data_IF_318088011768
#
_entry.id   IF_318088011768
#
_cell.length_a   1.000
_cell.length_b   1.000
_cell.length_c   1.000
_cell.angle_alpha   90.00
_cell.angle_beta   90.00
_cell.angle_gamma   90.00
#
_symmetry.space_group_name_H-M   'P 1'
#
loop_
_entity.id
_entity.type
_entity.pdbx_description
1 polymer ?
2 polymer ?
3 water ?
#
# COMPACT_ATOMS: atom_id res chain seq x y z
N UNK A 1 16.43 -0.40 -11.10
CA UNK A 1 17.49 -1.23 -11.67
C UNK A 1 18.41 -0.29 -12.45
N UNK A 2 19.65 -0.71 -12.66
CA UNK A 2 20.55 0.02 -13.53
C UNK A 2 19.89 0.30 -14.88
N UNK A 3 19.98 1.56 -15.31
CA UNK A 3 19.42 2.02 -16.54
C UNK A 3 18.05 2.66 -16.40
N UNK A 4 17.40 2.55 -15.24
CA UNK A 4 16.04 3.14 -15.13
C UNK A 4 16.05 4.62 -15.46
N UNK A 5 17.09 5.37 -15.03
CA UNK A 5 17.04 6.83 -15.17
C UNK A 5 17.49 7.26 -16.55
N UNK A 6 17.80 6.31 -17.43
CA UNK A 6 18.02 6.59 -18.83
C UNK A 6 16.75 6.41 -19.66
N UNK A 7 15.64 6.03 -19.05
CA UNK A 7 14.44 5.65 -19.81
C UNK A 7 13.47 6.82 -19.95
N UNK A 8 12.67 6.82 -21.00
CA UNK A 8 11.59 7.83 -21.10
C UNK A 8 10.65 7.77 -19.89
N UNK A 9 10.03 8.91 -19.58
CA UNK A 9 9.11 9.01 -18.47
C UNK A 9 7.73 9.13 -19.07
N UNK A 10 6.82 8.25 -18.66
CA UNK A 10 5.44 8.25 -19.18
C UNK A 10 4.52 8.66 -18.02
N UNK A 11 3.60 9.62 -18.25
CA UNK A 11 2.76 10.14 -17.19
C UNK A 11 1.34 10.08 -17.74
N UNK A 12 0.49 9.25 -17.13
CA UNK A 12 -0.93 9.10 -17.55
C UNK A 12 -1.85 9.62 -16.44
N UNK A 13 -2.97 10.28 -16.82
CA UNK A 13 -3.84 10.84 -15.79
C UNK A 13 -5.19 11.04 -16.43
N UNK A 14 -6.18 11.33 -15.58
CA UNK A 14 -7.52 11.58 -16.08
C UNK A 14 -7.66 12.97 -16.73
N UNK A 15 -7.01 13.99 -16.17
CA UNK A 15 -7.04 15.36 -16.68
C UNK A 15 -5.64 15.93 -16.75
N UNK A 16 -5.41 16.80 -17.74
CA UNK A 16 -4.10 17.45 -17.92
C UNK A 16 -4.32 18.92 -18.20
N UNK A 17 -3.44 19.74 -17.64
CA UNK A 17 -3.47 21.20 -17.75
C UNK A 17 -2.09 21.71 -18.15
N UNK A 18 -1.97 22.20 -19.38
CA UNK A 18 -0.67 22.63 -19.93
C UNK A 18 -0.59 24.16 -19.91
N UNK A 19 0.25 24.70 -19.05
CA UNK A 19 0.32 26.15 -18.96
C UNK A 19 0.83 26.80 -20.24
N UNK A 20 0.21 27.91 -20.60
CA UNK A 20 0.50 28.61 -21.87
C UNK A 20 1.95 29.06 -21.98
N UNK A 21 2.71 29.11 -20.87
CA UNK A 21 4.09 29.53 -20.96
C UNK A 21 5.01 28.35 -21.29
N UNK A 22 4.47 27.15 -21.27
CA UNK A 22 5.13 25.99 -21.81
C UNK A 22 6.10 25.30 -20.89
N UNK A 23 6.25 25.78 -19.64
CA UNK A 23 7.18 25.17 -18.69
C UNK A 23 6.54 24.45 -17.53
N UNK A 24 5.20 24.42 -17.41
CA UNK A 24 4.57 23.68 -16.33
C UNK A 24 3.39 22.88 -16.87
N UNK A 25 3.33 21.60 -16.52
CA UNK A 25 2.16 20.77 -16.84
C UNK A 25 1.64 20.12 -15.57
N UNK A 26 0.33 20.17 -15.38
CA UNK A 26 -0.28 19.62 -14.19
C UNK A 26 -1.20 18.45 -14.58
N UNK A 27 -1.00 17.30 -13.95
CA UNK A 27 -1.78 16.09 -14.18
C UNK A 27 -2.66 15.85 -12.97
N UNK A 28 -3.96 15.56 -13.18
CA UNK A 28 -4.77 15.20 -12.02
C UNK A 28 -5.62 13.97 -12.34
N UNK A 29 -5.97 13.23 -11.28
CA UNK A 29 -6.91 12.12 -11.40
C UNK A 29 -6.14 10.82 -11.70
N UNK A 30 -5.84 10.03 -10.66
CA UNK A 30 -5.23 8.73 -10.82
C UNK A 30 -3.98 8.84 -11.68
N UNK A 31 -3.02 9.66 -11.24
CA UNK A 31 -1.86 9.91 -12.11
C UNK A 31 -0.89 8.76 -11.90
N UNK A 32 -0.32 8.23 -12.99
CA UNK A 32 0.71 7.20 -12.86
C UNK A 32 1.92 7.67 -13.67
N UNK A 33 3.08 7.74 -13.02
CA UNK A 33 4.34 8.16 -13.63
C UNK A 33 5.23 6.91 -13.70
N UNK A 34 5.70 6.54 -14.89
CA UNK A 34 6.59 5.38 -14.94
C UNK A 34 7.89 5.73 -15.65
N UNK A 35 8.99 5.14 -15.16
CA UNK A 35 10.25 5.34 -15.83
C UNK A 35 11.05 4.06 -15.64
N UNK A 36 11.15 3.23 -16.68
CA UNK A 36 11.68 1.88 -16.42
C UNK A 36 10.82 1.20 -15.36
N UNK A 37 11.47 0.71 -14.27
CA UNK A 37 10.71 0.04 -13.22
C UNK A 37 10.21 1.00 -12.15
N UNK A 38 10.60 2.28 -12.20
CA UNK A 38 10.10 3.28 -11.27
C UNK A 38 8.63 3.49 -11.58
N UNK A 39 7.81 3.46 -10.53
CA UNK A 39 6.36 3.78 -10.63
C UNK A 39 5.95 4.66 -9.46
N UNK A 40 5.41 5.84 -9.78
CA UNK A 40 4.86 6.76 -8.78
C UNK A 40 3.37 6.90 -9.07
N UNK A 41 2.55 6.76 -8.04
CA UNK A 41 1.08 6.96 -8.14
C UNK A 41 0.70 8.16 -7.30
N UNK A 42 -0.20 9.04 -7.80
CA UNK A 42 -0.46 10.25 -7.06
C UNK A 42 -1.81 10.76 -7.52
N UNK A 43 -2.43 11.62 -6.71
CA UNK A 43 -3.65 12.31 -7.18
C UNK A 43 -3.31 13.47 -8.11
N UNK A 44 -2.12 14.06 -7.93
CA UNK A 44 -1.76 15.26 -8.69
C UNK A 44 -0.27 15.23 -8.93
N UNK A 45 0.16 15.45 -10.16
CA UNK A 45 1.58 15.58 -10.48
C UNK A 45 1.83 16.87 -11.25
N UNK A 46 2.77 17.66 -10.77
CA UNK A 46 3.21 18.88 -11.43
C UNK A 46 4.59 18.61 -11.98
N UNK A 47 4.76 18.79 -13.29
CA UNK A 47 6.06 18.72 -13.96
C UNK A 47 6.48 20.12 -14.33
N UNK A 48 7.65 20.54 -13.84
CA UNK A 48 8.22 21.83 -14.19
C UNK A 48 9.54 21.62 -14.91
N UNK A 49 9.75 22.39 -15.98
CA UNK A 49 11.07 22.49 -16.62
C UNK A 49 11.53 23.94 -16.52
N UNK A 50 12.25 24.31 -15.47
CA UNK A 50 12.54 25.73 -15.25
C UNK A 50 13.28 26.34 -16.43
N UNK A 51 12.78 27.49 -16.90
CA UNK A 51 13.39 28.18 -18.01
C UNK A 51 13.45 27.39 -19.30
N UNK A 52 12.61 26.37 -19.44
CA UNK A 52 12.62 25.52 -20.62
C UNK A 52 13.89 24.71 -20.82
N UNK A 53 14.70 24.55 -19.78
CA UNK A 53 16.01 23.91 -19.92
C UNK A 53 15.88 22.39 -19.81
N UNK A 54 16.10 21.71 -20.95
CA UNK A 54 15.94 20.25 -20.98
C UNK A 54 16.90 19.57 -20.01
N UNK A 55 16.43 18.51 -19.36
CA UNK A 55 17.22 17.82 -18.37
C UNK A 55 17.08 18.34 -16.95
N UNK A 56 16.57 19.56 -16.75
CA UNK A 56 16.33 20.07 -15.40
C UNK A 56 14.88 19.96 -14.97
N UNK A 57 14.15 19.00 -15.51
CA UNK A 57 12.73 18.90 -15.17
C UNK A 57 12.61 18.44 -13.72
N UNK A 58 11.53 18.84 -13.08
CA UNK A 58 11.23 18.44 -11.72
C UNK A 58 9.81 17.87 -11.71
N UNK A 59 9.64 16.72 -11.08
CA UNK A 59 8.35 16.03 -10.97
C UNK A 59 7.93 15.99 -9.50
N UNK A 60 6.76 16.59 -9.18
CA UNK A 60 6.25 16.52 -7.82
C UNK A 60 4.91 15.81 -7.85
N UNK A 61 4.74 14.80 -7.00
CA UNK A 61 3.50 14.03 -6.93
C UNK A 61 2.89 14.15 -5.55
N UNK A 62 1.55 14.32 -5.48
CA UNK A 62 0.85 14.57 -4.23
C UNK A 62 -0.28 13.57 -4.08
N UNK A 63 -0.41 12.97 -2.90
CA UNK A 63 -1.47 11.98 -2.69
C UNK A 63 -1.72 11.77 -1.23
N UNK A 64 -2.66 10.86 -0.95
CA UNK A 64 -3.14 10.59 0.41
C UNK A 64 -3.20 9.08 0.66
N UNK A 65 -2.06 8.40 0.57
CA UNK A 65 -0.75 8.92 0.21
C UNK A 65 -0.42 8.78 -1.28
N UNK A 66 0.62 9.50 -1.70
CA UNK A 66 1.28 9.15 -2.96
C UNK A 66 2.12 7.91 -2.72
N UNK A 67 2.34 7.11 -3.78
CA UNK A 67 3.15 5.88 -3.58
C UNK A 67 4.32 5.82 -4.55
N UNK A 68 5.29 4.99 -4.20
CA UNK A 68 6.53 4.83 -4.97
C UNK A 68 6.87 3.36 -5.06
N UNK A 69 7.37 2.93 -6.22
CA UNK A 69 7.83 1.57 -6.39
C UNK A 69 9.07 1.57 -7.28
N UNK A 70 10.03 0.68 -6.99
CA UNK A 70 11.10 0.48 -7.96
C UNK A 70 11.69 -0.89 -7.70
N UNK A 71 12.11 -1.58 -8.77
CA UNK A 71 12.87 -2.81 -8.60
C UNK A 71 14.34 -2.46 -8.45
N UNK A 72 15.04 -3.12 -7.50
CA UNK A 72 16.49 -2.95 -7.37
C UNK A 72 17.25 -4.01 -8.15
N UNK A 73 18.53 -3.72 -8.42
CA UNK A 73 19.37 -4.70 -9.08
C UNK A 73 19.47 -5.99 -8.28
N UNK A 74 19.39 -5.90 -6.95
CA UNK A 74 19.51 -7.13 -6.15
C UNK A 74 18.24 -7.99 -6.19
N UNK A 75 17.22 -7.59 -6.99
CA UNK A 75 16.04 -8.40 -7.16
C UNK A 75 14.93 -8.12 -6.17
N UNK A 76 15.15 -7.23 -5.20
CA UNK A 76 14.10 -6.93 -4.21
C UNK A 76 13.48 -5.60 -4.53
N UNK A 77 12.18 -5.48 -4.61
CA UNK A 77 11.61 -4.16 -4.89
C UNK A 77 11.69 -3.29 -3.65
N UNK A 78 11.73 -1.98 -3.89
CA UNK A 78 11.52 -0.95 -2.87
C UNK A 78 10.11 -0.38 -3.04
N UNK A 79 9.38 -0.22 -1.92
CA UNK A 79 8.06 0.42 -1.94
C UNK A 79 8.00 1.53 -0.89
N UNK A 80 7.29 2.62 -1.21
CA UNK A 80 7.10 3.58 -0.13
C UNK A 80 5.88 4.45 -0.35
N UNK A 81 5.59 5.31 0.63
CA UNK A 81 4.48 6.23 0.46
C UNK A 81 4.71 7.47 1.32
N UNK A 82 4.02 8.56 0.96
CA UNK A 82 4.19 9.84 1.61
C UNK A 82 3.16 10.79 1.02
N UNK A 83 3.00 11.95 1.67
CA UNK A 83 2.10 12.96 1.13
C UNK A 83 2.63 13.54 -0.19
N UNK A 84 3.95 13.55 -0.35
CA UNK A 84 4.59 14.15 -1.51
C UNK A 84 5.77 13.30 -1.93
N UNK A 85 5.92 13.15 -3.24
CA UNK A 85 7.14 12.61 -3.87
C UNK A 85 7.77 13.73 -4.69
N UNK A 86 9.08 13.93 -4.55
CA UNK A 86 9.79 14.99 -5.24
C UNK A 86 10.95 14.36 -6.00
N UNK A 87 10.93 14.48 -7.33
CA UNK A 87 11.93 13.81 -8.17
C UNK A 87 12.52 14.84 -9.13
N UNK A 88 13.71 15.37 -8.82
CA UNK A 88 14.41 16.21 -9.79
C UNK A 88 15.22 15.28 -10.67
N UNK A 89 15.01 15.38 -11.98
CA UNK A 89 15.60 14.38 -12.87
C UNK A 89 17.12 14.49 -12.89
N UNK A 90 17.65 15.68 -12.64
CA UNK A 90 19.11 15.87 -12.72
C UNK A 90 19.81 15.27 -11.51
N UNK A 91 19.09 14.94 -10.45
CA UNK A 91 19.66 14.29 -9.29
C UNK A 91 19.41 12.80 -9.30
N UNK A 92 20.08 12.11 -8.39
CA UNK A 92 19.99 10.65 -8.38
C UNK A 92 18.96 10.13 -7.38
N UNK A 93 18.04 10.97 -6.91
CA UNK A 93 17.26 10.52 -5.77
C UNK A 93 15.86 11.07 -5.80
N UNK A 94 14.94 10.34 -5.18
CA UNK A 94 13.58 10.81 -4.91
C UNK A 94 13.47 11.13 -3.43
N UNK A 95 12.68 12.16 -3.10
CA UNK A 95 12.52 12.65 -1.74
C UNK A 95 11.06 12.47 -1.36
N UNK A 96 10.80 11.71 -0.30
CA UNK A 96 9.44 11.52 0.20
C UNK A 96 9.26 12.43 1.39
N UNK A 97 8.16 13.21 1.44
CA UNK A 97 7.92 14.04 2.61
C UNK A 97 6.46 13.94 3.05
N UNK A 98 6.25 14.02 4.37
CA UNK A 98 4.94 14.01 4.99
C UNK A 98 4.50 12.61 5.35
N UNK A 99 4.70 12.21 6.60
CA UNK A 99 4.39 10.86 7.06
C UNK A 99 4.98 9.83 6.08
N UNK A 100 6.28 9.94 5.88
CA UNK A 100 6.94 9.13 4.86
C UNK A 100 7.34 7.74 5.38
N UNK A 101 7.37 6.79 4.44
CA UNK A 101 7.61 5.39 4.75
C UNK A 101 8.27 4.73 3.55
N UNK A 102 9.23 3.87 3.81
CA UNK A 102 9.91 3.21 2.71
C UNK A 102 10.34 1.85 3.22
N UNK A 103 10.29 0.83 2.34
CA UNK A 103 10.56 -0.55 2.72
C UNK A 103 11.10 -1.34 1.52
N UNK A 104 11.76 -2.44 1.85
CA UNK A 104 12.29 -3.40 0.88
C UNK A 104 11.55 -4.73 1.07
N UNK A 105 11.10 -5.32 -0.02
CA UNK A 105 10.32 -6.55 0.00
C UNK A 105 11.25 -7.74 -0.20
N UNK A 106 11.27 -8.65 0.78
CA UNK A 106 12.20 -9.78 0.79
C UNK A 106 11.68 -10.99 0.02
N UNK A 107 10.37 -11.25 0.05
CA UNK A 107 9.81 -12.40 -0.65
C UNK A 107 8.31 -12.18 -0.80
N UNK A 108 7.71 -12.96 -1.68
CA UNK A 108 6.25 -12.92 -1.81
C UNK A 108 5.76 -14.27 -2.33
N UNK A 109 4.46 -14.52 -2.16
CA UNK A 109 3.78 -15.64 -2.80
C UNK A 109 2.46 -15.08 -3.33
N UNK A 110 1.87 -15.81 -4.27
CA UNK A 110 0.61 -15.42 -4.90
C UNK A 110 -0.19 -16.70 -5.16
N UNK A 111 -1.52 -16.57 -5.14
CA UNK A 111 -2.37 -17.69 -5.51
C UNK A 111 -3.82 -17.24 -5.49
N UNK A 112 -4.71 -18.18 -5.83
CA UNK A 112 -6.13 -17.91 -5.70
C UNK A 112 -6.57 -17.87 -4.24
N UNK A 113 -5.82 -18.55 -3.37
CA UNK A 113 -6.10 -18.62 -1.96
C UNK A 113 -4.76 -18.69 -1.24
N UNK A 114 -4.59 -17.87 -0.20
CA UNK A 114 -3.41 -17.90 0.66
C UNK A 114 -3.88 -18.01 2.10
N UNK A 115 -3.28 -18.93 2.85
CA UNK A 115 -3.51 -19.00 4.29
C UNK A 115 -2.27 -18.51 5.01
N UNK A 116 -2.48 -17.82 6.14
CA UNK A 116 -1.40 -17.25 6.92
C UNK A 116 -1.70 -17.33 8.42
N UNK A 117 -0.75 -17.91 9.18
CA UNK A 117 -0.94 -18.10 10.62
C UNK A 117 -0.72 -16.77 11.35
N UNK A 118 -1.70 -16.31 12.14
CA UNK A 118 -1.52 -15.06 12.87
C UNK A 118 -0.97 -15.27 14.28
N UNK A 119 -0.61 -16.51 14.63
CA UNK A 119 -0.01 -16.77 15.92
C UNK A 119 1.40 -17.30 15.58
N UNK A 120 2.35 -17.06 16.46
CA UNK A 120 3.69 -17.59 16.25
C UNK A 120 3.68 -19.07 16.60
N UNK A 121 4.40 -19.87 15.81
CA UNK A 121 4.42 -21.31 16.05
C UNK A 121 5.63 -21.64 16.93
N UNK A 122 5.44 -22.57 17.88
CA UNK A 122 6.49 -22.93 18.83
C UNK A 122 7.32 -24.10 18.26
N UNK A 123 8.54 -24.23 18.78
CA UNK A 123 9.42 -25.33 18.37
C UNK A 123 8.77 -26.68 18.66
N UNK A 124 8.75 -27.57 17.66
CA UNK A 124 8.18 -28.90 17.80
C UNK A 124 9.30 -29.92 17.88
N UNK A 125 9.48 -30.54 19.05
CA UNK A 125 10.54 -31.54 19.26
C UNK A 125 10.14 -32.45 20.41
N UNK A 126 10.62 -33.69 20.40
CA UNK A 126 10.33 -34.62 21.49
C UNK A 126 11.42 -35.67 21.57
N UNK A 127 11.71 -36.12 22.79
CA UNK A 127 12.71 -37.17 22.99
C UNK A 127 11.99 -38.50 23.12
N UNK A 128 12.77 -39.57 23.14
CA UNK A 128 12.16 -40.89 23.35
C UNK A 128 12.20 -41.26 24.82
N UNK B 3 21.30 12.71 -22.79
CA UNK B 3 21.12 12.43 -21.36
C UNK B 3 19.74 12.91 -20.83
N UNK B 4 19.20 14.05 -21.28
CA UNK B 4 17.78 14.34 -21.00
C UNK B 4 16.90 13.25 -21.60
N UNK B 5 15.85 12.86 -20.87
CA UNK B 5 14.99 11.78 -21.37
C UNK B 5 13.68 12.40 -21.83
N UNK B 6 12.99 11.79 -22.79
CA UNK B 6 11.65 12.29 -23.15
C UNK B 6 10.67 12.15 -22.00
N UNK B 7 9.73 13.10 -21.94
CA UNK B 7 8.64 13.05 -20.97
C UNK B 7 7.36 13.07 -21.79
N UNK B 8 6.59 11.97 -21.72
CA UNK B 8 5.40 11.74 -22.54
C UNK B 8 4.19 11.94 -21.65
N UNK B 9 3.25 12.80 -22.06
CA UNK B 9 2.00 13.00 -21.34
C UNK B 9 0.95 12.19 -22.09
N UNK B 10 0.17 11.38 -21.36
CA UNK B 10 -0.85 10.49 -21.90
C UNK B 10 -2.18 10.82 -21.25
N UNK B 11 -3.19 11.03 -22.08
CA UNK B 11 -4.54 11.34 -21.60
C UNK B 11 -5.35 10.03 -21.51
N UNK B 12 -5.66 9.60 -20.28
CA UNK B 12 -6.40 8.36 -20.10
C UNK B 12 -7.70 8.38 -20.85
N UNK B 13 -8.33 9.55 -20.94
CA UNK B 13 -9.68 9.60 -21.50
C UNK B 13 -9.72 9.22 -22.97
N UNK B 14 -8.66 9.52 -23.73
CA UNK B 14 -8.64 9.41 -25.19
C UNK B 14 -7.55 8.51 -25.74
N UNK B 15 -6.65 8.02 -24.91
CA UNK B 15 -5.50 7.28 -25.42
C UNK B 15 -4.42 8.14 -26.07
N UNK B 16 -4.59 9.47 -26.18
CA UNK B 16 -3.65 10.29 -26.95
C UNK B 16 -2.46 10.66 -26.07
N UNK B 17 -1.26 10.63 -26.67
CA UNK B 17 -0.03 10.89 -25.94
C UNK B 17 0.87 11.78 -26.78
N UNK B 18 1.74 12.56 -26.10
CA UNK B 18 2.76 13.33 -26.80
C UNK B 18 3.78 13.88 -25.82
N UNK B 19 4.96 14.14 -26.37
CA UNK B 19 6.06 14.70 -25.59
C UNK B 19 5.74 16.10 -25.10
N UNK B 20 6.06 16.37 -23.83
CA UNK B 20 6.00 17.72 -23.25
C UNK B 20 7.36 18.24 -22.82
N UNK C 1 2.54 -10.49 16.05
CA UNK C 1 3.46 -10.71 17.18
C UNK C 1 2.72 -11.58 18.20
N UNK C 2 3.51 -12.29 19.02
CA UNK C 2 2.95 -13.04 20.12
C UNK C 2 2.03 -12.17 20.95
N UNK C 3 0.84 -12.66 21.18
CA UNK C 3 -0.13 -11.93 21.96
C UNK C 3 -1.16 -11.18 21.12
N UNK C 4 -0.94 -10.99 19.81
CA UNK C 4 -1.93 -10.24 19.02
C UNK C 4 -3.31 -10.86 19.15
N UNK C 5 -3.41 -12.18 19.12
CA UNK C 5 -4.73 -12.83 19.12
C UNK C 5 -5.43 -12.82 20.47
N UNK C 6 -4.78 -12.32 21.52
CA UNK C 6 -5.39 -12.09 22.82
C UNK C 6 -5.92 -10.67 22.97
N UNK C 7 -5.73 -9.81 21.96
CA UNK C 7 -6.11 -8.41 22.10
C UNK C 7 -7.54 -8.18 21.65
N UNK C 8 -8.16 -7.13 22.18
CA UNK C 8 -9.49 -6.73 21.66
C UNK C 8 -9.39 -6.39 20.18
N UNK C 9 -10.49 -6.58 19.48
CA UNK C 9 -10.62 -6.22 18.07
C UNK C 9 -11.33 -4.89 17.99
N UNK C 10 -10.73 -3.92 17.29
CA UNK C 10 -11.35 -2.61 17.08
C UNK C 10 -11.78 -2.44 15.64
N UNK C 11 -12.99 -1.94 15.41
CA UNK C 11 -13.46 -1.79 14.04
C UNK C 11 -13.94 -0.36 13.93
N UNK C 12 -13.52 0.33 12.88
CA UNK C 12 -13.95 1.70 12.54
C UNK C 12 -14.54 1.71 11.13
N UNK C 13 -15.66 2.43 10.92
CA UNK C 13 -16.28 2.39 9.61
C UNK C 13 -17.20 3.60 9.52
N UNK C 14 -17.58 3.92 8.29
CA UNK C 14 -18.52 5.05 8.10
C UNK C 14 -19.96 4.68 8.49
N UNK C 15 -20.37 3.43 8.26
CA UNK C 15 -21.73 2.95 8.50
C UNK C 15 -21.71 1.57 9.13
N UNK C 16 -22.77 1.27 9.86
CA UNK C 16 -22.93 0.00 10.55
C UNK C 16 -24.37 -0.42 10.41
N UNK C 17 -24.62 -1.72 10.28
CA UNK C 17 -25.99 -2.24 10.30
C UNK C 17 -26.02 -3.61 10.98
N UNK C 18 -27.23 -4.06 11.30
CA UNK C 18 -27.49 -5.33 11.99
C UNK C 18 -28.52 -6.12 11.17
N UNK C 19 -28.48 -7.46 11.23
CA UNK C 19 -29.60 -8.24 10.75
C UNK C 19 -30.67 -8.21 11.87
N UNK C 20 -31.85 -8.83 11.62
CA UNK C 20 -32.96 -8.74 12.56
C UNK C 20 -32.61 -9.35 13.94
N UNK C 21 -31.98 -10.51 13.94
CA UNK C 21 -31.63 -11.16 15.19
C UNK C 21 -30.43 -10.52 15.91
N UNK C 22 -29.52 -9.90 15.18
CA UNK C 22 -28.40 -9.19 15.78
C UNK C 22 -27.11 -9.97 15.83
N UNK C 23 -27.04 -11.14 15.20
CA UNK C 23 -25.79 -11.93 15.21
C UNK C 23 -24.99 -11.81 13.92
N UNK C 24 -25.43 -10.97 12.99
CA UNK C 24 -24.61 -10.57 11.85
C UNK C 24 -24.53 -9.04 11.85
N UNK C 25 -23.31 -8.52 11.92
CA UNK C 25 -23.05 -7.08 12.03
C UNK C 25 -22.26 -6.69 10.79
N UNK C 26 -22.76 -5.73 10.04
CA UNK C 26 -22.11 -5.34 8.80
C UNK C 26 -21.60 -3.91 8.90
N UNK C 27 -20.34 -3.71 8.50
CA UNK C 27 -19.66 -2.41 8.45
C UNK C 27 -19.35 -2.04 7.00
N UNK C 28 -19.54 -0.77 6.64
CA UNK C 28 -19.16 -0.32 5.31
C UNK C 28 -18.55 1.08 5.38
N UNK C 29 -17.70 1.34 4.41
CA UNK C 29 -17.10 2.63 4.20
C UNK C 29 -15.75 2.73 4.86
N UNK C 30 -14.69 2.42 4.12
CA UNK C 30 -13.34 2.55 4.63
C UNK C 30 -13.22 1.89 6.02
N UNK C 31 -13.48 0.58 6.05
CA UNK C 31 -13.49 -0.17 7.31
C UNK C 31 -12.05 -0.52 7.67
N UNK C 32 -11.71 -0.33 8.92
CA UNK C 32 -10.37 -0.62 9.45
C UNK C 32 -10.55 -1.51 10.66
N UNK C 33 -9.96 -2.71 10.62
CA UNK C 33 -10.10 -3.70 11.69
C UNK C 33 -8.71 -3.88 12.28
N UNK C 34 -8.55 -3.68 13.57
CA UNK C 34 -7.21 -3.89 14.17
C UNK C 34 -7.28 -4.84 15.37
N UNK C 35 -6.20 -5.64 15.56
CA UNK C 35 -6.15 -6.51 16.73
C UNK C 35 -4.67 -6.58 17.05
N UNK C 36 -4.22 -5.81 18.05
CA UNK C 36 -2.77 -5.66 18.27
C UNK C 36 -2.15 -5.13 17.00
N UNK C 37 -1.13 -5.80 16.46
CA UNK C 37 -0.49 -5.35 15.22
C UNK C 37 -1.20 -5.85 13.96
N UNK C 38 -2.26 -6.66 14.07
CA UNK C 38 -2.99 -7.11 12.88
C UNK C 38 -3.84 -5.93 12.40
N UNK C 39 -3.83 -5.69 11.11
CA UNK C 39 -4.69 -4.63 10.56
C UNK C 39 -5.30 -5.09 9.25
N UNK C 40 -6.63 -5.01 9.11
CA UNK C 40 -7.32 -5.42 7.89
C UNK C 40 -8.10 -4.20 7.40
N UNK C 41 -7.93 -3.85 6.12
CA UNK C 41 -8.67 -2.73 5.51
C UNK C 41 -9.63 -3.30 4.49
N UNK C 42 -10.87 -2.76 4.41
CA UNK C 42 -11.77 -3.30 3.42
C UNK C 42 -12.87 -2.28 3.19
N UNK C 43 -13.62 -2.49 2.11
CA UNK C 43 -14.80 -1.65 1.90
C UNK C 43 -15.99 -2.12 2.75
N UNK C 44 -16.08 -3.42 3.00
CA UNK C 44 -17.18 -4.02 3.76
C UNK C 44 -16.63 -5.10 4.65
N UNK C 45 -17.02 -5.09 5.91
CA UNK C 45 -16.65 -6.14 6.86
C UNK C 45 -17.93 -6.68 7.47
N UNK C 46 -18.06 -8.00 7.49
CA UNK C 46 -19.20 -8.69 8.10
C UNK C 46 -18.68 -9.50 9.27
N UNK C 47 -19.21 -9.22 10.44
CA UNK C 47 -18.91 -9.99 11.64
C UNK C 47 -20.08 -10.90 11.97
N UNK C 48 -19.83 -12.22 12.00
CA UNK C 48 -20.88 -13.20 12.27
C UNK C 48 -20.58 -13.88 13.58
N UNK C 49 -21.56 -13.91 14.47
CA UNK C 49 -21.45 -14.70 15.71
C UNK C 49 -22.57 -15.72 15.75
N UNK C 50 -22.39 -16.91 15.17
CA UNK C 50 -23.50 -17.87 15.11
C UNK C 50 -24.06 -18.18 16.49
N UNK C 51 -25.37 -18.03 16.63
CA UNK C 51 -26.03 -18.32 17.89
C UNK C 51 -25.71 -17.39 19.03
N UNK C 52 -25.08 -16.25 18.76
CA UNK C 52 -24.67 -15.34 19.81
C UNK C 52 -23.60 -15.92 20.72
N UNK C 53 -22.87 -16.94 20.27
CA UNK C 53 -21.91 -17.64 21.11
C UNK C 53 -20.55 -16.95 21.05
N UNK C 54 -20.16 -16.32 22.16
CA UNK C 54 -18.92 -15.56 22.18
C UNK C 54 -17.74 -16.50 21.95
N UNK C 55 -16.74 -16.01 21.22
CA UNK C 55 -15.63 -16.86 20.77
C UNK C 55 -15.83 -17.48 19.39
N UNK C 56 -17.07 -17.59 18.91
CA UNK C 56 -17.32 -18.24 17.62
C UNK C 56 -17.38 -17.23 16.46
N UNK C 57 -16.84 -16.03 16.66
CA UNK C 57 -16.98 -14.96 15.68
C UNK C 57 -16.14 -15.26 14.46
N UNK C 58 -16.67 -14.87 13.31
CA UNK C 58 -15.99 -14.90 12.02
C UNK C 58 -15.98 -13.50 11.46
N UNK C 59 -14.83 -13.04 10.96
CA UNK C 59 -14.72 -11.71 10.37
C UNK C 59 -14.44 -11.85 8.87
N UNK C 60 -15.30 -11.30 8.01
CA UNK C 60 -15.06 -11.34 6.58
C UNK C 60 -14.92 -9.91 6.06
N UNK C 61 -13.88 -9.66 5.29
CA UNK C 61 -13.62 -8.34 4.76
C UNK C 61 -13.57 -8.43 3.25
N UNK C 62 -14.22 -7.47 2.57
CA UNK C 62 -14.25 -7.45 1.11
C UNK C 62 -13.75 -6.13 0.57
N UNK C 63 -12.97 -6.16 -0.50
CA UNK C 63 -12.43 -4.91 -1.04
C UNK C 63 -11.82 -5.15 -2.41
N UNK C 64 -11.27 -4.06 -2.99
CA UNK C 64 -10.73 -4.08 -4.36
C UNK C 64 -9.33 -3.47 -4.45
N UNK C 65 -8.38 -4.01 -3.72
CA UNK C 65 -8.51 -5.17 -2.84
C UNK C 65 -8.66 -4.87 -1.37
N UNK C 66 -9.11 -5.85 -0.58
CA UNK C 66 -8.97 -5.79 0.86
C UNK C 66 -7.48 -6.00 1.19
N UNK C 67 -7.00 -5.45 2.31
CA UNK C 67 -5.58 -5.58 2.65
C UNK C 67 -5.39 -6.13 4.05
N UNK C 68 -4.18 -6.63 4.28
CA UNK C 68 -3.84 -7.34 5.50
C UNK C 68 -2.43 -6.93 5.90
N UNK C 69 -2.23 -6.69 7.20
CA UNK C 69 -0.89 -6.43 7.75
C UNK C 69 -0.74 -7.11 9.09
N UNK C 70 0.48 -7.59 9.39
CA UNK C 70 0.76 -7.97 10.75
C UNK C 70 2.28 -7.86 10.96
N UNK C 71 2.71 -7.41 12.11
CA UNK C 71 4.15 -7.52 12.45
C UNK C 71 4.45 -8.91 13.00
N UNK C 72 5.62 -9.46 12.63
CA UNK C 72 6.00 -10.76 13.15
C UNK C 72 7.05 -10.58 14.24
N UNK C 73 7.12 -11.58 15.12
CA UNK C 73 8.11 -11.56 16.21
C UNK C 73 9.50 -11.39 15.65
N UNK C 74 9.73 -11.88 14.44
CA UNK C 74 11.12 -11.79 13.93
C UNK C 74 11.41 -10.41 13.38
N UNK C 75 10.46 -9.47 13.51
CA UNK C 75 10.66 -8.11 13.10
C UNK C 75 10.33 -7.82 11.65
N UNK C 76 9.99 -8.81 10.85
CA UNK C 76 9.60 -8.56 9.47
C UNK C 76 8.09 -8.45 9.36
N UNK C 77 7.56 -7.33 8.88
CA UNK C 77 6.10 -7.27 8.68
C UNK C 77 5.69 -8.17 7.51
N UNK C 78 4.44 -8.64 7.58
CA UNK C 78 3.81 -9.43 6.54
C UNK C 78 2.65 -8.58 6.05
N UNK C 79 2.49 -8.47 4.74
CA UNK C 79 1.46 -7.59 4.14
C UNK C 79 0.83 -8.38 3.00
N UNK C 80 -0.47 -8.25 2.81
CA UNK C 80 -0.97 -8.83 1.59
C UNK C 80 -2.30 -8.21 1.22
N UNK C 81 -2.86 -8.74 0.14
CA UNK C 81 -4.15 -8.24 -0.35
C UNK C 81 -4.86 -9.34 -1.12
N UNK C 82 -6.18 -9.23 -1.17
CA UNK C 82 -7.01 -10.19 -1.89
C UNK C 82 -8.40 -9.55 -1.97
N UNK C 83 -9.26 -10.14 -2.81
CA UNK C 83 -10.67 -9.69 -2.83
C UNK C 83 -11.38 -9.89 -1.49
N UNK C 84 -11.04 -10.95 -0.76
CA UNK C 84 -11.70 -11.20 0.52
C UNK C 84 -10.68 -11.63 1.55
N UNK C 85 -10.95 -11.24 2.80
CA UNK C 85 -10.16 -11.65 3.97
C UNK C 85 -11.15 -12.39 4.86
N UNK C 86 -10.76 -13.56 5.35
CA UNK C 86 -11.60 -14.42 6.20
C UNK C 86 -10.83 -14.77 7.45
N UNK C 87 -11.35 -14.38 8.60
CA UNK C 87 -10.66 -14.54 9.88
C UNK C 87 -11.65 -15.11 10.90
N UNK C 88 -11.57 -16.42 11.07
CA UNK C 88 -12.33 -17.12 12.09
C UNK C 88 -11.55 -17.06 13.41
N UNK C 89 -12.09 -16.36 14.41
CA UNK C 89 -11.29 -16.03 15.59
C UNK C 89 -10.81 -17.28 16.34
N UNK C 90 -11.62 -18.35 16.36
CA UNK C 90 -11.23 -19.57 17.07
C UNK C 90 -10.04 -20.25 16.41
N UNK C 91 -9.72 -19.89 15.18
CA UNK C 91 -8.60 -20.55 14.50
C UNK C 91 -7.36 -19.66 14.56
N UNK C 92 -6.22 -20.24 14.17
CA UNK C 92 -4.98 -19.51 14.33
C UNK C 92 -4.53 -18.80 13.05
N UNK C 93 -5.43 -18.61 12.07
CA UNK C 93 -5.00 -18.18 10.75
C UNK C 93 -6.07 -17.39 10.04
N UNK C 94 -5.64 -16.59 9.06
CA UNK C 94 -6.51 -15.83 8.16
C UNK C 94 -6.42 -16.44 6.76
N UNK C 95 -7.49 -16.27 5.98
CA UNK C 95 -7.54 -16.80 4.62
C UNK C 95 -7.78 -15.65 3.68
N UNK C 96 -6.88 -15.51 2.72
CA UNK C 96 -6.99 -14.55 1.62
C UNK C 96 -7.55 -15.27 0.40
N UNK C 97 -8.57 -14.71 -0.25
CA UNK C 97 -9.06 -15.37 -1.45
C UNK C 97 -9.37 -14.35 -2.53
N UNK C 98 -9.05 -14.71 -3.77
CA UNK C 98 -9.31 -13.88 -4.94
C UNK C 98 -8.13 -13.02 -5.32
N UNK C 99 -7.34 -13.49 -6.29
CA UNK C 99 -6.07 -12.86 -6.67
C UNK C 99 -5.24 -12.49 -5.44
N UNK C 100 -5.09 -13.47 -4.55
CA UNK C 100 -4.43 -13.22 -3.29
C UNK C 100 -2.92 -13.03 -3.48
N UNK C 101 -2.34 -12.21 -2.61
CA UNK C 101 -0.93 -11.87 -2.66
C UNK C 101 -0.46 -11.65 -1.22
N UNK C 102 0.73 -12.13 -0.91
CA UNK C 102 1.29 -12.00 0.42
C UNK C 102 2.81 -11.79 0.31
N UNK C 103 3.36 -10.82 1.05
CA UNK C 103 4.81 -10.52 0.98
C UNK C 103 5.38 -10.28 2.37
N UNK C 104 6.70 -10.49 2.49
CA UNK C 104 7.42 -10.20 3.71
C UNK C 104 8.39 -9.05 3.48
N UNK C 105 8.53 -8.19 4.48
CA UNK C 105 9.30 -6.95 4.38
C UNK C 105 10.49 -7.02 5.33
N UNK C 106 11.70 -6.83 4.81
CA UNK C 106 12.87 -7.17 5.63
C UNK C 106 13.66 -5.96 6.10
N UNK C 107 13.22 -4.75 5.73
CA UNK C 107 13.93 -3.54 6.06
C UNK C 107 12.94 -2.43 5.77
N UNK C 108 12.86 -1.44 6.66
CA UNK C 108 11.88 -0.35 6.50
C UNK C 108 12.27 0.85 7.35
N UNK C 109 11.87 2.02 6.90
CA UNK C 109 12.26 3.29 7.52
C UNK C 109 11.02 4.19 7.52
N UNK C 110 10.99 5.13 8.46
CA UNK C 110 9.87 6.03 8.70
C UNK C 110 10.45 7.41 9.00
N UNK C 111 9.85 8.48 8.47
CA UNK C 111 10.23 9.82 8.91
C UNK C 111 9.39 10.90 8.25
N UNK C 112 9.66 12.16 8.65
CA UNK C 112 9.05 13.29 7.94
C UNK C 112 9.61 13.43 6.53
N UNK C 113 10.84 13.02 6.33
CA UNK C 113 11.48 13.14 5.03
C UNK C 113 12.38 11.92 4.86
N UNK C 114 12.27 11.24 3.71
CA UNK C 114 13.14 10.11 3.39
C UNK C 114 13.70 10.38 2.01
N UNK C 115 15.00 10.18 1.84
CA UNK C 115 15.65 10.33 0.55
C UNK C 115 16.13 8.96 0.10
N UNK C 116 15.78 8.59 -1.13
CA UNK C 116 16.05 7.25 -1.64
C UNK C 116 16.78 7.35 -2.98
N UNK C 117 17.92 6.68 -3.09
CA UNK C 117 18.72 6.72 -4.32
C UNK C 117 18.09 5.85 -5.40
N UNK C 118 17.61 6.47 -6.49
CA UNK C 118 16.96 5.73 -7.59
C UNK C 118 17.95 5.34 -8.69
N UNK C 119 19.20 5.82 -8.65
CA UNK C 119 20.11 5.55 -9.76
C UNK C 119 21.10 4.53 -9.24
N UNK C 120 21.06 3.33 -9.83
CA UNK C 120 22.05 2.29 -9.61
C UNK C 120 22.95 2.17 -10.83
N UNK C 121 24.15 1.60 -10.62
CA UNK C 121 25.10 1.51 -11.71
C UNK C 121 25.93 0.24 -11.52
N UNK C 122 25.29 -0.89 -11.73
CA UNK C 122 25.99 -2.13 -11.41
C UNK C 122 27.08 -2.42 -12.44
N UNK C 123 26.87 -2.01 -13.68
CA UNK C 123 27.85 -2.17 -14.74
C UNK C 123 27.92 -0.83 -15.46
N UNK C 124 29.05 -0.56 -16.08
CA UNK C 124 29.25 0.69 -16.82
C UNK C 124 30.25 0.46 -17.94
N UNK C 125 29.95 0.98 -19.14
CA UNK C 125 30.81 0.85 -20.30
C UNK C 125 31.46 2.18 -20.61
N UNK C 126 32.73 2.13 -21.02
CA UNK C 126 33.49 3.32 -21.38
C UNK C 126 34.14 3.07 -22.72
N UNK C 127 33.79 3.88 -23.71
CA UNK C 127 34.40 3.80 -25.03
C UNK C 127 35.39 4.95 -25.12
N UNK C 128 36.65 4.64 -24.83
CA UNK C 128 37.68 5.66 -24.67
C UNK C 128 39.08 5.07 -24.75
N UNK D 3 -9.54 -17.25 25.72
CA UNK D 3 -10.79 -16.56 26.02
C UNK D 3 -11.27 -15.77 24.80
N UNK D 4 -12.58 -15.57 24.69
CA UNK D 4 -13.10 -14.67 23.65
C UNK D 4 -12.64 -13.25 23.91
N UNK D 5 -12.33 -12.53 22.83
CA UNK D 5 -11.84 -11.16 23.01
C UNK D 5 -13.02 -10.24 22.71
N UNK D 6 -13.05 -9.05 23.30
CA UNK D 6 -14.14 -8.12 22.97
C UNK D 6 -13.96 -7.54 21.58
N UNK D 7 -15.07 -7.25 20.93
CA UNK D 7 -15.05 -6.55 19.64
C UNK D 7 -15.75 -5.21 19.82
N UNK D 8 -15.03 -4.12 19.55
CA UNK D 8 -15.52 -2.76 19.76
C UNK D 8 -15.59 -2.07 18.42
N UNK D 9 -16.75 -1.53 18.09
CA UNK D 9 -16.91 -0.83 16.83
C UNK D 9 -17.11 0.67 17.08
N UNK D 10 -16.40 1.50 16.33
CA UNK D 10 -16.55 2.94 16.39
C UNK D 10 -17.10 3.44 15.07
N UNK D 11 -18.08 4.35 15.15
CA UNK D 11 -18.60 5.01 13.98
C UNK D 11 -17.78 6.26 13.71
N UNK D 12 -17.27 6.36 12.50
CA UNK D 12 -16.37 7.45 12.14
C UNK D 12 -17.10 8.77 12.05
N UNK D 13 -18.41 8.74 11.79
CA UNK D 13 -19.14 10.01 11.67
C UNK D 13 -19.55 10.57 13.01
N UNK D 14 -19.98 9.72 13.90
CA UNK D 14 -20.46 10.14 15.21
C UNK D 14 -19.40 10.13 16.31
N UNK D 15 -18.29 9.44 16.11
CA UNK D 15 -17.36 9.18 17.19
C UNK D 15 -17.81 8.19 18.25
N UNK D 16 -19.02 7.66 18.16
CA UNK D 16 -19.51 6.77 19.22
C UNK D 16 -19.01 5.35 19.02
N UNK D 17 -18.65 4.70 20.12
CA UNK D 17 -18.16 3.32 20.09
C UNK D 17 -19.06 2.43 20.94
N UNK D 18 -19.08 1.15 20.63
CA UNK D 18 -19.90 0.21 21.36
C UNK D 18 -19.34 -1.18 21.18
N UNK D 19 -19.53 -2.00 22.20
CA UNK D 19 -19.14 -3.40 22.08
C UNK D 19 -20.15 -4.13 21.21
N UNK D 20 -19.68 -4.95 20.27
CA UNK D 20 -20.65 -5.64 19.42
C UNK D 20 -20.60 -7.14 19.73
#
# INVERSE_FOLDING_TARGET
>A
VTGDTDQPIHIESDQQSLDMQGNVVTFTGNVIVTQGTIKINADKVVVTRPGGEQGKEVIDGYGKPATFYQMQDNGKPVEGHASQMHYELAKDFVVLTGNAYLQQVDSNIKGDKITYLVKEQKMQAFSDKGKR
>B
GSKPVPIIACNRKTGKCRRI
>C
VTGDTDQPIHIESDQQSLDMQGNVVTFTGNVIVTQGTIKINADKVVVTRPGGEQGKEVIDGYGKPATFYQMQDNGKPVEGHASQMHYELAKDFVVLTGNAYLQQVDSNIKGDKITYLVKEQKMQAFSDKGKR
>D
GSKPVPIIACNRKTGKCRRI
#
